data_IF_140526588300
#
_entry.id   IF_140526588300
#
_cell.length_a   1.000
_cell.length_b   1.000
_cell.length_c   1.000
_cell.angle_alpha   90.00
_cell.angle_beta   90.00
_cell.angle_gamma   90.00
#
_symmetry.space_group_name_H-M   'P 1'
#
loop_
_entity.id
_entity.type
_entity.pdbx_description
1 polymer ?
#
# COMPACT_ATOMS: atom_id res chain seq x y z
N UNK A 1 -48.39 56.02 53.67
CA UNK A 1 -48.63 55.06 52.45
C UNK A 1 -47.91 55.27 51.20
N UNK A 2 -46.95 54.94 50.72
CA UNK A 2 -46.71 55.30 49.53
C UNK A 2 -46.72 53.50 49.02
N UNK A 3 -47.24 53.23 47.45
CA UNK A 3 -47.46 52.00 46.94
C UNK A 3 -45.94 52.07 46.08
N UNK A 4 -45.30 51.48 46.30
CA UNK A 4 -44.30 50.76 45.01
C UNK A 4 -44.43 49.45 43.87
N UNK A 5 -44.64 49.94 42.73
CA UNK A 5 -44.91 49.42 41.73
C UNK A 5 -43.34 48.68 41.07
N UNK A 6 -43.38 47.51 41.41
CA UNK A 6 -42.43 46.72 41.01
C UNK A 6 -42.70 46.09 39.30
N UNK A 7 -41.46 46.56 38.72
CA UNK A 7 -41.52 46.31 36.97
C UNK A 7 -40.81 44.88 36.94
N UNK A 8 -41.66 43.77 36.56
CA UNK A 8 -40.60 42.22 36.22
C UNK A 8 -40.38 42.74 34.96
N UNK A 9 -39.05 43.32 34.45
CA UNK A 9 -38.41 43.09 32.91
C UNK A 9 -38.19 41.39 32.69
N UNK A 10 -39.40 40.54 32.02
CA UNK A 10 -39.23 39.89 31.20
C UNK A 10 -38.26 39.81 30.21
N UNK A 11 -36.76 38.97 30.69
CA UNK A 11 -36.13 39.04 29.29
C UNK A 11 -36.14 37.80 29.05
N UNK A 12 -36.19 37.86 27.81
CA UNK A 12 -36.15 36.36 27.02
C UNK A 12 -35.50 36.05 26.56
N UNK A 13 -34.52 35.20 27.04
CA UNK A 13 -33.23 34.42 26.36
C UNK A 13 -34.34 33.58 25.16
N UNK A 14 -33.31 33.81 24.02
CA UNK A 14 -33.42 32.80 22.70
C UNK A 14 -32.53 32.01 22.77
N UNK A 15 -32.40 31.02 23.01
CA UNK A 15 -31.71 29.73 23.14
C UNK A 15 -31.35 29.23 21.60
N UNK A 16 -30.37 30.08 20.92
CA UNK A 16 -29.64 29.07 19.56
C UNK A 16 -28.73 28.31 19.81
N UNK A 17 -29.85 27.03 20.00
CA UNK A 17 -28.93 25.65 19.72
C UNK A 17 -27.79 25.44 18.63
N UNK A 18 -26.66 25.94 18.72
CA UNK A 18 -25.75 25.68 17.50
C UNK A 18 -25.60 24.24 17.73
N UNK A 19 -26.27 23.18 16.89
CA UNK A 19 -25.71 22.01 16.62
C UNK A 19 -24.73 21.88 16.33
N UNK A 20 -23.85 21.74 17.21
CA UNK A 20 -22.16 21.04 16.85
C UNK A 20 -22.64 19.45 16.37
N UNK A 21 -22.39 19.84 14.94
CA UNK A 21 -21.95 18.03 14.33
C UNK A 21 -20.42 17.31 14.81
N UNK A 22 -20.77 16.37 15.46
CA UNK A 22 -19.61 16.16 16.47
C UNK A 22 -19.14 15.23 15.10
N UNK A 23 -17.94 15.24 14.60
CA UNK A 23 -17.47 14.44 13.29
C UNK A 23 -17.23 13.39 14.59
N UNK A 24 -17.60 12.00 14.26
CA UNK A 24 -17.14 10.72 14.55
C UNK A 24 -15.59 10.37 14.39
N UNK A 25 -15.65 9.89 15.89
CA UNK A 25 -14.31 9.71 15.76
C UNK A 25 -13.61 8.77 14.21
N UNK A 26 -12.73 9.01 13.43
CA UNK A 26 -12.19 8.27 12.60
C UNK A 26 -11.31 7.05 13.56
N UNK A 27 -12.39 5.92 12.63
CA UNK A 27 -12.27 4.35 13.65
C UNK A 27 -10.57 4.32 13.33
N UNK A 28 -10.03 4.14 14.27
CA UNK A 28 -8.16 4.00 14.41
C UNK A 28 -8.23 2.54 13.73
N UNK A 29 -7.76 1.85 12.15
CA UNK A 29 -7.86 0.99 11.68
C UNK A 29 -7.14 0.34 12.52
N UNK A 30 -7.12 -0.75 12.67
CA UNK A 30 -5.99 -1.95 14.00
C UNK A 30 -5.13 -2.21 12.76
N UNK A 31 -3.83 -2.29 12.83
CA UNK A 31 -2.77 -2.53 12.12
C UNK A 31 -2.82 -3.91 11.44
N UNK A 32 -2.96 -3.95 9.84
CA UNK A 32 -2.97 -5.29 9.51
C UNK A 32 -1.90 -5.88 9.73
N UNK A 33 -2.43 -7.91 9.68
CA UNK A 33 -1.10 -8.78 9.74
C UNK A 33 -0.48 -9.33 8.19
N UNK A 34 -1.51 -8.57 7.91
CA UNK A 34 -1.41 -9.31 6.11
C UNK A 34 -0.85 -8.54 5.28
N UNK A 35 0.26 -8.47 4.43
CA UNK A 35 0.51 -7.80 3.45
C UNK A 35 0.24 -8.49 2.07
N UNK A 36 -0.41 -7.66 1.36
CA UNK A 36 0.04 -7.78 -0.34
C UNK A 36 1.50 -6.80 -1.11
N UNK A 37 2.27 -7.49 -1.43
CA UNK A 37 3.63 -7.20 -1.83
C UNK A 37 3.32 -7.33 -3.55
N UNK A 38 3.70 -6.46 -4.22
CA UNK A 38 4.10 -6.84 -5.62
C UNK A 38 4.93 -5.91 -6.26
N UNK A 39 5.11 -6.49 -7.66
CA UNK A 39 5.90 -5.65 -8.73
C UNK A 39 4.77 -5.60 -10.22
N UNK A 40 4.77 -4.98 -10.59
CA UNK A 40 3.91 -4.57 -11.66
C UNK A 40 4.24 -3.65 -12.59
N UNK A 41 4.76 -4.25 -14.09
CA UNK A 41 5.30 -3.46 -15.29
C UNK A 41 4.60 -2.70 -15.83
N UNK A 42 3.13 -3.43 -16.33
CA UNK A 42 2.12 -3.20 -17.41
C UNK A 42 0.13 -2.56 -16.13
N UNK A 43 0.69 -2.63 -14.76
CA UNK A 43 -0.82 -2.41 -14.09
C UNK A 43 -1.49 -4.07 -14.02
N UNK A 44 -1.14 -4.81 -14.52
CA UNK A 44 -2.03 -5.77 -14.53
C UNK A 44 -2.14 -7.09 -13.07
N UNK A 45 -0.76 -6.82 -12.55
CA UNK A 45 -0.25 -7.57 -11.59
C UNK A 45 -0.83 -6.16 -10.53
N UNK A 46 -0.47 -5.33 -10.20
CA UNK A 46 -1.36 -4.18 -9.62
C UNK A 46 -2.57 -4.21 -9.34
N UNK A 47 -3.78 -4.39 -10.46
CA UNK A 47 -5.10 -4.56 -9.94
C UNK A 47 -5.48 -5.60 -9.66
N UNK A 48 -4.69 -6.84 -9.17
CA UNK A 48 -5.15 -8.57 -8.89
C UNK A 48 -4.55 -8.05 -7.38
N UNK A 49 -2.88 -7.66 -7.18
CA UNK A 49 -2.81 -7.02 -5.68
C UNK A 49 -4.26 -6.32 -4.73
N UNK A 50 -4.23 -5.01 -5.68
CA UNK A 50 -5.11 -4.25 -5.15
C UNK A 50 -6.47 -4.76 -4.57
N UNK A 51 -7.13 -5.68 -5.85
CA UNK A 51 -8.18 -6.30 -5.49
C UNK A 51 -8.31 -7.56 -4.12
N UNK A 52 -7.02 -8.44 -4.12
CA UNK A 52 -6.68 -8.88 -2.95
C UNK A 52 -6.63 -8.61 -1.62
N UNK A 53 -5.53 -7.12 -1.67
CA UNK A 53 -5.36 -6.11 -0.15
C UNK A 53 -7.12 -5.69 0.03
N UNK A 54 -7.88 -5.53 -0.94
CA UNK A 54 -9.47 -4.70 -0.43
C UNK A 54 -10.09 -6.13 0.10
N UNK A 55 -9.96 -7.37 -0.31
CA UNK A 55 -10.64 -8.45 -0.08
C UNK A 55 -9.86 -9.04 1.33
N UNK A 56 -9.08 -8.63 1.74
CA UNK A 56 -8.58 -9.10 2.86
C UNK A 56 -8.13 -8.20 4.08
N UNK A 57 -8.15 -6.89 3.20
CA UNK A 57 -7.88 -5.66 4.36
C UNK A 57 -6.59 -5.05 4.78
N UNK A 58 -5.95 -6.38 3.83
CA UNK A 58 -4.25 -6.33 3.86
C UNK A 58 -3.96 -4.47 3.80
N UNK A 59 -2.38 -4.58 3.97
CA UNK A 59 -1.88 -3.72 3.75
C UNK A 59 -0.94 -3.93 2.61
N UNK A 60 -0.71 -2.46 2.14
CA UNK A 60 -0.13 -3.07 0.51
C UNK A 60 1.74 -1.96 0.18
N UNK A 61 2.43 -3.11 -0.28
CA UNK A 61 3.91 -2.58 -0.28
C UNK A 61 3.96 -2.90 -1.81
N UNK A 62 4.41 -1.62 -2.61
CA UNK A 62 4.62 -2.10 -4.06
C UNK A 62 6.54 -2.06 -3.67
N UNK A 63 7.27 -3.40 -4.86
CA UNK A 63 8.16 -3.72 -5.06
C UNK A 63 8.61 -2.52 -6.41
N UNK A 64 9.26 -1.34 -5.81
CA UNK A 64 9.40 -0.11 -6.57
C UNK A 64 11.06 -0.13 -6.92
N UNK A 65 11.23 -0.35 -8.53
CA UNK A 65 13.09 -0.71 -8.64
C UNK A 65 13.39 1.21 -8.83
N UNK A 66 14.40 1.25 -8.59
CA UNK A 66 14.96 2.81 -8.46
C UNK A 66 15.33 3.29 -10.14
N UNK A 67 15.56 2.06 -11.10
CA UNK A 67 15.14 2.71 -12.38
C UNK A 67 13.64 1.77 -12.99
N UNK A 68 12.77 2.58 -13.26
CA UNK A 68 11.74 2.11 -13.60
C UNK A 68 12.22 1.43 -14.81
N UNK A 69 10.98 0.32 -15.29
CA UNK A 69 11.03 -0.35 -16.63
C UNK A 69 10.24 0.59 -17.36
N UNK A 70 10.49 1.01 -18.60
CA UNK A 70 10.06 1.54 -20.04
C UNK A 70 8.78 0.82 -20.87
N UNK A 71 8.99 1.14 -21.66
CA UNK A 71 7.99 0.03 -22.45
C UNK A 71 8.66 -0.55 -23.81
N UNK A 72 10.33 0.69 -23.50
CA UNK A 72 11.21 0.00 -24.65
C UNK A 72 12.03 -1.50 -23.94
N UNK A 73 12.41 -0.99 -22.54
CA UNK A 73 12.49 -1.53 -22.21
C UNK A 73 11.97 -3.09 -21.63
N UNK A 74 10.33 -2.80 -21.93
CA UNK A 74 9.87 -4.27 -22.14
C UNK A 74 9.28 -4.89 -22.52
N UNK A 75 10.29 -3.98 -24.50
CA UNK A 75 10.38 -4.84 -25.11
C UNK A 75 11.26 -5.88 -25.96
N UNK A 76 10.18 -7.46 -24.91
CA UNK A 76 11.45 -8.58 -25.13
C UNK A 76 11.10 -9.46 -26.46
N UNK A 77 11.17 -8.64 -27.53
CA UNK A 77 11.42 -9.22 -28.72
C UNK A 77 12.19 -8.16 -29.53
N UNK A 78 12.48 -7.12 -28.80
CA UNK A 78 13.92 -6.32 -29.14
C UNK A 78 15.21 -7.19 -28.17
N UNK A 79 16.04 -7.49 -28.95
CA UNK A 79 17.42 -8.21 -28.29
C UNK A 79 17.88 -7.25 -27.37
N UNK A 80 18.19 -6.15 -27.76
CA UNK A 80 18.91 -4.89 -27.15
C UNK A 80 17.82 -3.99 -25.93
N UNK A 81 16.54 -5.05 -25.89
CA UNK A 81 16.00 -3.73 -24.72
C UNK A 81 16.72 -4.40 -23.35
N UNK A 82 16.19 -3.83 -22.23
CA UNK A 82 16.66 -4.24 -20.68
C UNK A 82 16.42 -5.81 -20.34
N UNK A 83 14.95 -5.91 -21.01
CA UNK A 83 14.62 -6.98 -20.33
C UNK A 83 14.99 -8.03 -20.50
N UNK A 84 15.25 -7.92 -22.12
CA UNK A 84 15.94 -9.06 -22.69
C UNK A 84 17.71 -9.70 -22.33
N UNK A 85 17.99 -8.42 -22.25
CA UNK A 85 19.61 -8.17 -21.49
C UNK A 85 19.75 -8.74 -20.48
N UNK A 86 18.98 -8.56 -19.54
CA UNK A 86 18.45 -8.84 -18.19
C UNK A 86 18.23 -9.89 -18.18
N UNK A 87 17.48 -10.72 -19.00
CA UNK A 87 17.28 -12.42 -19.10
C UNK A 87 18.30 -13.38 -19.71
N UNK A 88 19.07 -12.56 -20.91
CA UNK A 88 20.36 -13.60 -21.13
C UNK A 88 21.69 -13.42 -20.18
N UNK A 89 21.98 -12.31 -19.03
CA UNK A 89 22.55 -12.21 -18.43
C UNK A 89 22.29 -12.36 -16.63
N UNK A 90 22.07 -13.73 -16.28
CA UNK A 90 21.32 -13.66 -15.05
C UNK A 90 21.58 -13.37 -13.71
N UNK A 91 23.42 -13.02 -13.94
CA UNK A 91 24.03 -12.43 -13.22
C UNK A 91 23.61 -10.81 -12.57
N UNK A 92 23.01 -10.39 -13.50
CA UNK A 92 22.28 -8.84 -13.38
C UNK A 92 20.65 -9.09 -12.86
N UNK A 93 20.24 -10.21 -12.94
CA UNK A 93 18.47 -10.26 -12.46
C UNK A 93 19.08 -9.84 -11.10
N UNK A 94 19.79 -9.90 -10.00
CA UNK A 94 19.86 -9.61 -8.46
C UNK A 94 20.61 -8.60 -8.67
N UNK A 95 20.88 -7.51 -9.88
CA UNK A 95 21.35 -6.32 -9.22
C UNK A 95 20.11 -5.45 -9.07
N UNK A 96 19.24 -5.40 -9.44
CA UNK A 96 17.61 -4.54 -9.70
C UNK A 96 17.45 -4.19 -8.51
N UNK A 97 18.09 -2.63 -7.92
CA UNK A 97 17.82 -2.16 -7.19
C UNK A 97 16.07 -1.63 -6.87
N UNK A 98 16.06 -1.46 -5.52
CA UNK A 98 14.82 -1.08 -4.96
C UNK A 98 14.97 0.68 -4.34
N UNK A 99 14.25 1.23 -4.55
CA UNK A 99 13.94 2.40 -3.54
C UNK A 99 13.66 1.91 -2.05
N UNK A 100 13.08 0.87 -1.84
CA UNK A 100 12.52 0.24 -0.53
C UNK A 100 12.77 -1.31 -0.53
N UNK A 101 13.43 -1.59 0.08
CA UNK A 101 13.81 -3.21 0.00
C UNK A 101 12.71 -3.87 1.42
N UNK A 102 12.71 -3.35 2.44
CA UNK A 102 12.10 -3.74 3.22
C UNK A 102 10.59 -2.98 4.31
N UNK A 103 9.52 -3.39 3.60
CA UNK A 103 8.20 -2.83 4.26
C UNK A 103 8.14 -1.96 6.06
N UNK A 104 7.34 -0.89 6.38
CA UNK A 104 7.51 -0.57 7.61
C UNK A 104 6.77 -2.00 8.51
N UNK A 105 7.58 -2.10 9.65
CA UNK A 105 6.54 -3.22 10.54
C UNK A 105 6.73 -4.25 9.77
N UNK A 106 7.70 -4.59 9.34
CA UNK A 106 7.24 -6.15 8.56
C UNK A 106 7.51 -7.16 9.70
N UNK A 107 8.15 -6.78 10.83
CA UNK A 107 8.05 -7.84 11.80
C UNK A 107 6.95 -8.55 12.25
N UNK A 108 5.77 -7.10 12.27
CA UNK A 108 4.46 -7.64 12.54
C UNK A 108 3.51 -8.14 11.19
N UNK A 109 3.83 -8.47 10.03
CA UNK A 109 3.00 -9.36 9.21
C UNK A 109 3.13 -10.62 9.48
N UNK A 110 2.43 -11.35 9.76
CA UNK A 110 2.12 -12.82 9.46
C UNK A 110 1.37 -13.64 8.38
N UNK A 111 1.13 -12.92 7.52
CA UNK A 111 0.79 -13.56 6.15
C UNK A 111 0.98 -12.36 4.90
N UNK A 112 2.14 -12.85 4.28
CA UNK A 112 2.36 -12.09 2.72
C UNK A 112 1.89 -12.98 1.75
N UNK A 113 1.08 -11.79 0.58
CA UNK A 113 1.30 -12.27 -0.19
C UNK A 113 1.72 -12.00 -1.34
N UNK A 114 2.19 -12.38 -2.64
CA UNK A 114 3.48 -11.84 -3.01
C UNK A 114 3.23 -11.68 -5.02
N UNK A 115 2.86 -11.12 -5.35
CA UNK A 115 2.51 -10.87 -6.93
C UNK A 115 3.35 -10.17 -7.45
N UNK A 116 3.66 -10.84 -8.79
CA UNK A 116 4.39 -10.81 -9.69
C UNK A 116 4.12 -10.90 -11.30
N UNK A 117 4.32 -10.42 -12.32
CA UNK A 117 4.31 -10.60 -13.51
C UNK A 117 5.22 -12.12 -13.87
N UNK A 118 5.17 -13.14 -14.92
CA UNK A 118 5.75 -14.19 -15.50
C UNK A 118 6.54 -13.84 -16.13
N UNK A 119 8.06 -13.67 -16.13
CA UNK A 119 8.73 -13.65 -17.43
C UNK A 119 9.46 -14.43 -17.78
N UNK A 120 9.59 -15.29 -18.68
CA UNK A 120 10.36 -16.18 -19.28
C UNK A 120 9.87 -17.81 -18.29
N UNK A 121 9.05 -17.62 -18.06
CA UNK A 121 8.53 -19.16 -16.90
C UNK A 121 8.98 -19.02 -15.78
N UNK A 122 9.23 -17.61 -14.97
CA UNK A 122 9.95 -17.31 -13.69
C UNK A 122 9.47 -16.63 -13.19
N UNK A 123 8.99 -15.96 -11.76
CA UNK A 123 8.77 -14.76 -11.39
C UNK A 123 9.50 -13.38 -11.72
N UNK A 124 9.23 -12.11 -12.22
CA UNK A 124 9.91 -11.17 -12.69
C UNK A 124 11.02 -10.82 -11.43
N UNK A 125 12.12 -11.06 -12.07
CA UNK A 125 13.47 -10.28 -11.37
C UNK A 125 13.71 -9.31 -10.03
N UNK A 126 12.57 -7.99 -10.44
CA UNK A 126 12.58 -7.10 -9.66
C UNK A 126 11.94 -7.31 -8.07
N UNK A 127 11.50 -9.03 -8.33
CA UNK A 127 10.99 -9.42 -6.87
C UNK A 127 12.14 -9.92 -6.07
N UNK A 128 13.59 -10.25 -6.22
CA UNK A 128 14.69 -11.07 -6.08
C UNK A 128 15.08 -10.28 -4.83
N UNK A 129 15.37 -9.01 -5.00
CA UNK A 129 15.78 -8.38 -3.93
C UNK A 129 14.75 -8.31 -2.48
N UNK A 130 13.92 -8.12 -2.96
CA UNK A 130 12.70 -7.73 -2.03
C UNK A 130 12.75 -8.96 -1.09
N UNK A 131 12.97 -10.39 -2.02
CA UNK A 131 12.94 -11.83 -1.64
C UNK A 131 14.06 -11.88 -0.55
N UNK A 132 15.46 -11.54 -1.21
CA UNK A 132 16.34 -12.06 -0.51
C UNK A 132 17.24 -11.05 0.06
N UNK A 133 16.32 -9.96 0.60
CA UNK A 133 16.58 -8.89 1.29
C UNK A 133 15.25 -8.89 2.99
N UNK A 134 14.29 -10.12 3.10
CA UNK A 134 13.70 -9.81 4.03
C UNK A 134 13.96 -11.34 4.60
N UNK A 135 13.40 -11.43 5.70
CA UNK A 135 13.26 -12.56 7.21
C UNK A 135 11.86 -12.86 6.58
N UNK A 136 11.80 -14.25 6.34
CA UNK A 136 10.41 -14.80 6.07
C UNK A 136 9.74 -15.84 7.31
N UNK A 137 10.98 -15.78 7.80
CA UNK A 137 10.99 -16.95 9.20
C UNK A 137 9.51 -16.53 10.36
N UNK A 138 8.74 -17.81 10.31
CA UNK A 138 7.35 -17.41 10.70
C UNK A 138 5.82 -17.05 10.36
N UNK A 139 6.52 -16.69 8.77
CA UNK A 139 5.55 -15.76 7.96
C UNK A 139 4.73 -17.00 6.76
N UNK A 140 3.31 -16.96 7.06
CA UNK A 140 2.43 -17.31 5.40
C UNK A 140 2.87 -16.88 4.09
N UNK A 141 3.47 -17.44 3.19
CA UNK A 141 3.69 -16.63 1.94
C UNK A 141 3.04 -17.25 1.10
N UNK A 142 2.15 -16.39 0.39
CA UNK A 142 1.16 -17.26 -1.03
C UNK A 142 1.57 -16.22 -2.22
N UNK A 143 2.58 -17.03 -3.25
CA UNK A 143 2.76 -16.32 -4.21
C UNK A 143 1.58 -16.37 -5.44
#
# INVERSE_FOLDING_TARGET
MKKILAFVLTLMFTLTAVGAFAEAPAEEKEPSKTLVVYFSATGSTERIANMIAEATGADVFVIDPTQPYTDDDLNWTNRDSRVSYEHDHPETQNEVALNTITPENWENYETVYIGYPIWWGIAAWPVNQFVTGNDFTGKTVIP
#
